data_IF_209844208522
#
_entry.id   IF_209844208522
#
_cell.length_a   1.000
_cell.length_b   1.000
_cell.length_c   1.000
_cell.angle_alpha   90.00
_cell.angle_beta   90.00
_cell.angle_gamma   90.00
#
_symmetry.space_group_name_H-M   'P 1'
#
loop_
_entity.id
_entity.type
_entity.pdbx_description
1 polymer ?
#
# COMPACT_ATOMS: atom_id res chain seq x y z
N UNK A 1 14.79 -2.22 -9.91
CA UNK A 1 15.48 -1.52 -8.49
C UNK A 1 14.28 -2.27 -7.36
N UNK A 2 14.69 -2.71 -6.37
CA UNK A 2 14.33 -3.48 -5.44
C UNK A 2 13.35 -2.69 -4.60
N UNK A 3 11.83 -2.86 -3.87
CA UNK A 3 11.20 -2.32 -3.22
C UNK A 3 11.74 -2.78 -1.83
N UNK A 4 11.81 -1.80 -1.05
CA UNK A 4 11.64 -1.95 0.49
C UNK A 4 10.70 -2.52 0.94
N UNK A 5 10.51 -3.42 1.72
CA UNK A 5 8.95 -3.86 2.42
C UNK A 5 8.38 -3.04 3.10
N UNK A 6 9.07 -2.40 4.03
CA UNK A 6 8.29 -1.11 4.62
C UNK A 6 7.80 0.27 4.06
N UNK A 7 8.60 0.34 2.72
CA UNK A 7 8.29 1.90 1.94
C UNK A 7 6.90 1.16 1.49
N UNK A 8 6.63 0.03 0.72
CA UNK A 8 5.66 -0.53 -0.03
C UNK A 8 4.44 -0.35 0.59
N UNK A 9 4.49 -1.15 2.26
CA UNK A 9 3.71 -1.10 3.44
C UNK A 9 3.19 0.28 3.46
N UNK A 10 3.68 1.20 3.65
CA UNK A 10 3.93 2.51 4.41
C UNK A 10 2.70 3.23 3.36
N UNK A 11 2.83 3.17 1.71
CA UNK A 11 1.69 3.51 0.42
C UNK A 11 1.03 2.71 0.66
N UNK A 12 0.76 1.70 0.62
CA UNK A 12 -0.46 0.66 0.45
C UNK A 12 -1.23 1.22 1.61
N UNK A 13 -0.78 1.30 2.75
CA UNK A 13 -1.64 1.72 3.89
C UNK A 13 -2.31 2.63 3.53
N UNK A 14 -1.68 4.04 3.41
CA UNK A 14 -2.37 5.35 3.03
C UNK A 14 -3.52 5.26 2.14
N UNK A 15 -2.87 4.78 0.78
CA UNK A 15 -4.10 4.49 -0.47
C UNK A 15 -4.75 3.68 -0.14
N UNK A 16 -4.95 2.50 0.90
CA UNK A 16 -6.05 1.81 0.98
C UNK A 16 -6.88 2.31 2.30
N UNK A 17 -6.38 3.37 3.91
CA UNK A 17 -6.79 3.94 4.13
C UNK A 17 -7.86 5.50 3.55
N UNK A 18 -7.42 6.00 2.76
CA UNK A 18 -8.14 7.12 1.49
C UNK A 18 -8.25 6.58 0.13
N UNK A 19 -8.86 5.50 0.17
CA UNK A 19 -9.61 4.22 -1.23
C UNK A 19 -10.33 5.51 -2.15
N UNK A 20 -10.86 6.71 -1.53
CA UNK A 20 -11.87 7.31 -2.29
C UNK A 20 -10.79 8.36 -3.33
N UNK A 21 -9.61 8.58 -2.66
CA UNK A 21 -8.48 9.41 -3.09
C UNK A 21 -7.97 8.38 -4.15
N UNK A 22 -7.77 7.38 -3.87
CA UNK A 22 -7.19 6.78 -5.31
C UNK A 22 -8.29 6.31 -5.86
N UNK A 23 -9.16 6.14 -6.09
CA UNK A 23 -10.81 6.00 -6.69
C UNK A 23 -10.81 7.47 -7.82
N UNK A 24 -10.63 8.22 -7.26
CA UNK A 24 -10.90 9.72 -8.04
C UNK A 24 -9.70 10.36 -8.93
N UNK A 25 -8.53 9.52 -8.27
CA UNK A 25 -7.05 10.15 -8.98
C UNK A 25 -6.09 9.36 -8.82
N UNK A 26 -5.36 8.38 -9.02
CA UNK A 26 -4.97 7.54 -8.78
C UNK A 26 -3.09 7.95 -8.54
N UNK A 27 -2.92 8.93 -9.40
CA UNK A 27 -1.17 9.51 -9.19
C UNK A 27 -1.76 10.65 -8.17
N UNK A 28 -2.33 11.45 -8.37
CA UNK A 28 -2.49 12.14 -7.30
C UNK A 28 -2.30 11.60 -5.67
N UNK A 29 -3.21 10.22 -5.82
CA UNK A 29 -3.49 9.44 -4.56
C UNK A 29 -1.88 8.97 -3.98
N UNK A 30 -1.13 8.70 -5.24
CA UNK A 30 0.72 8.55 -5.34
C UNK A 30 1.45 9.28 -4.90
N UNK A 31 1.15 10.63 -4.94
CA UNK A 31 2.05 11.49 -4.62
C UNK A 31 1.45 12.31 -3.81
N UNK A 32 0.08 12.25 -3.18
CA UNK A 32 -0.32 12.68 -1.37
C UNK A 32 0.69 10.91 -0.71
N UNK A 33 0.30 10.01 -1.01
CA UNK A 33 1.40 9.18 -0.31
C UNK A 33 2.77 9.11 -0.29
N UNK A 34 3.60 9.82 -1.04
CA UNK A 34 4.85 10.25 -0.90
C UNK A 34 5.35 10.63 -0.08
N UNK A 35 4.33 12.03 -0.12
CA UNK A 35 4.45 13.52 1.24
C UNK A 35 4.18 12.88 2.51
N UNK A 36 3.25 11.64 2.82
CA UNK A 36 2.99 11.45 3.73
C UNK A 36 4.03 10.37 4.42
N UNK A 37 4.53 9.46 3.58
CA UNK A 37 5.31 8.61 3.84
C UNK A 37 6.64 9.14 3.88
N UNK A 38 6.96 9.88 3.42
CA UNK A 38 8.17 10.74 3.22
C UNK A 38 9.23 9.72 2.28
N UNK A 39 8.70 9.20 1.55
CA UNK A 39 9.79 8.30 0.65
C UNK A 39 10.48 9.25 -0.50
N UNK A 40 11.41 8.90 -0.91
CA UNK A 40 12.01 9.15 -2.19
C UNK A 40 11.65 8.15 -3.56
N UNK A 41 10.51 8.45 -4.42
CA UNK A 41 10.71 7.62 -5.18
C UNK A 41 9.64 8.62 -6.04
N UNK A 42 9.40 8.51 -7.34
CA UNK A 42 8.96 9.21 -8.57
C UNK A 42 7.40 8.48 -8.26
N UNK A 43 6.55 9.33 -8.32
CA UNK A 43 4.97 9.37 -8.14
C UNK A 43 4.40 8.39 -9.25
N UNK A 44 5.18 8.13 -10.75
CA UNK A 44 4.71 7.39 -11.56
C UNK A 44 5.17 6.18 -11.41
N UNK A 45 6.34 6.34 -10.69
CA UNK A 45 6.93 4.83 -10.18
C UNK A 45 6.23 3.94 -9.50
N UNK A 46 5.78 4.64 -8.34
CA UNK A 46 4.46 4.34 -7.44
C UNK A 46 3.71 3.49 -7.81
N UNK A 47 2.76 4.45 -8.71
CA UNK A 47 1.48 4.17 -9.62
C UNK A 47 1.62 3.12 -10.20
N UNK A 48 3.08 2.75 -10.93
CA UNK A 48 2.86 1.55 -12.14
C UNK A 48 3.21 0.52 -10.85
N UNK A 49 3.73 0.13 -9.69
CA UNK A 49 4.05 -0.37 -8.87
C UNK A 49 2.59 -0.95 -8.11
N UNK A 50 1.99 -0.14 -7.79
CA UNK A 50 0.41 -0.05 -7.18
C UNK A 50 -0.22 -0.90 -8.27
N UNK A 51 -0.59 -0.51 -9.45
CA UNK A 51 -1.13 -1.44 -10.03
C UNK A 51 -0.96 -2.52 -10.75
N UNK A 52 0.84 -2.71 -10.61
CA UNK A 52 1.23 -3.95 -11.02
C UNK A 52 0.67 -4.97 -9.75
N UNK A 53 0.32 -4.66 -8.73
CA UNK A 53 0.20 -5.92 -7.12
C UNK A 53 -1.03 -5.87 -7.54
N UNK A 54 -2.11 -4.85 -7.75
CA UNK A 54 -3.46 -4.89 -8.09
C UNK A 54 -3.62 -5.83 -9.06
N UNK A 55 -2.93 -6.13 -10.34
CA UNK A 55 -3.17 -6.63 -11.48
C UNK A 55 -2.79 -8.06 -11.16
N UNK A 56 -1.57 -7.98 -10.96
CA UNK A 56 -1.48 -9.67 -9.71
C UNK A 56 -1.96 -10.25 -9.03
N UNK A 57 -2.81 -9.72 -8.28
CA UNK A 57 -4.27 -10.06 -7.39
C UNK A 57 -4.91 -10.11 -8.30
N UNK A 58 -5.53 -9.68 -9.45
CA UNK A 58 -6.29 -10.17 -10.06
C UNK A 58 -6.36 -11.32 -11.20
N UNK A 59 -5.04 -11.07 -11.56
CA UNK A 59 -4.99 -12.31 -11.85
C UNK A 59 -4.51 -14.01 -11.31
N UNK A 60 -4.16 -13.48 -9.76
CA UNK A 60 -4.24 -14.78 -9.12
C UNK A 60 -6.03 -15.12 -9.18
N UNK A 61 -6.53 -14.55 -9.08
CA UNK A 61 -8.50 -14.47 -8.78
C UNK A 61 -8.64 -15.39 -9.71
N UNK A 62 -8.48 -15.04 -11.13
CA UNK A 62 -8.63 -15.50 -12.51
C UNK A 62 -7.88 -16.75 -12.28
N UNK A 63 -6.76 -17.08 -12.15
CA UNK A 63 -5.96 -18.07 -13.01
C UNK A 63 -5.90 -18.77 -11.71
N UNK A 64 -5.20 -18.50 -10.77
CA UNK A 64 -4.44 -19.18 -9.46
C UNK A 64 -2.69 -18.97 -9.73
N UNK A 65 -2.25 -17.48 -10.47
CA UNK A 65 -1.19 -17.50 -10.94
C UNK A 65 -0.37 -16.47 -10.41
N UNK A 66 0.53 -16.91 -9.40
CA UNK A 66 1.71 -16.03 -8.64
C UNK A 66 2.35 -15.18 -9.54
N UNK A 67 2.63 -14.14 -10.18
CA UNK A 67 3.06 -13.32 -10.35
C UNK A 67 4.96 -13.42 -10.00
N UNK A 68 6.32 -13.80 -10.43
CA UNK A 68 7.39 -13.71 -9.99
C UNK A 68 7.71 -12.10 -9.47
N UNK A 69 7.00 -11.11 -10.30
CA UNK A 69 7.68 -9.80 -10.37
C UNK A 69 6.75 -8.64 -9.21
N UNK A 70 5.88 -9.69 -8.34
CA UNK A 70 5.17 -9.04 -7.26
C UNK A 70 5.42 -10.35 -6.12
N UNK A 71 6.52 -11.14 -6.45
CA UNK A 71 6.94 -12.08 -4.79
C UNK A 71 6.82 -11.65 -3.77
N UNK A 72 7.01 -9.95 -3.34
CA UNK A 72 6.77 -9.63 -1.80
C UNK A 72 5.48 -9.75 -1.36
N UNK A 73 4.45 -9.87 -2.23
CA UNK A 73 3.20 -9.82 -1.95
C UNK A 73 2.92 -11.62 -1.35
N UNK A 74 3.79 -12.54 -1.83
CA UNK A 74 3.62 -13.82 -2.13
C UNK A 74 4.50 -14.34 -0.68
N UNK A 75 4.80 -13.28 -0.05
CA UNK A 75 5.86 -14.00 1.33
C UNK A 75 4.55 -14.13 2.27
N UNK A 76 4.92 -15.16 3.09
CA UNK A 76 4.01 -16.17 4.16
C UNK A 76 3.89 -14.56 5.34
N UNK A 77 2.47 -14.47 5.30
CA UNK A 77 1.99 -13.54 6.19
C UNK A 77 2.13 -12.19 5.77
N UNK A 78 2.04 -12.03 4.47
CA UNK A 78 2.53 -10.86 3.45
C UNK A 78 1.40 -9.51 4.38
N UNK A 79 1.60 -8.94 5.15
CA UNK A 79 0.86 -7.57 4.99
C UNK A 79 0.47 -6.74 3.76
N UNK A 80 1.55 -6.93 3.16
CA UNK A 80 0.97 -6.23 1.68
C UNK A 80 -0.21 -7.09 0.59
N UNK A 81 -0.17 -8.43 0.42
CA UNK A 81 -0.81 -9.31 0.31
C UNK A 81 -2.46 -8.89 0.67
N UNK A 82 -2.70 -8.83 2.32
CA UNK A 82 -3.84 -8.41 3.07
C UNK A 82 -3.86 -6.85 2.23
N UNK A 83 -3.47 -5.76 2.31
CA UNK A 83 -3.80 -4.76 1.64
C UNK A 83 -3.92 -4.88 0.14
N UNK A 84 -2.79 -5.45 -0.82
CA UNK A 84 -3.64 -5.46 -2.06
C UNK A 84 -4.60 -6.27 -2.35
N UNK A 85 -5.29 -7.31 -1.40
CA UNK A 85 -5.99 -7.74 -1.57
C UNK A 85 -7.94 -6.99 -1.24
N UNK A 86 -7.62 -6.25 0.00
CA UNK A 86 -8.34 -5.10 0.18
C UNK A 86 -9.35 -4.06 -0.92
N UNK A 87 -8.00 -3.56 -1.24
CA UNK A 87 -7.97 -2.67 -2.69
C UNK A 87 -8.75 -3.10 -3.64
N UNK A 88 -8.05 -4.14 -4.04
CA UNK A 88 -8.85 -4.99 -4.96
C UNK A 88 -10.32 -5.46 -4.68
N UNK A 89 -10.75 -5.76 -3.64
CA UNK A 89 -11.92 -6.17 -2.95
C UNK A 89 -13.26 -5.04 -3.46
N UNK A 90 -12.43 -3.66 -2.94
CA UNK A 90 -12.72 -2.08 -3.02
C UNK A 90 -13.30 -2.25 -4.29
N UNK A 91 -12.12 -2.58 -5.12
CA UNK A 91 -12.13 -1.90 -6.56
C UNK A 91 -13.14 -2.61 -7.80
N UNK A 92 -13.79 -4.03 -7.01
CA UNK A 92 -14.65 -4.44 -7.13
C UNK A 92 -15.80 -4.57 -7.12
N UNK A 93 -16.63 -4.51 -5.76
CA UNK A 93 -17.44 -3.96 -5.06
C UNK A 93 -18.02 -2.80 -5.58
N UNK A 94 -17.46 -1.57 -6.39
CA UNK A 94 -17.60 -0.01 -6.41
C UNK A 94 -18.11 -0.12 -8.19
N UNK A 95 -17.48 -1.39 -8.87
CA UNK A 95 -17.88 -1.74 -9.89
C UNK A 95 -19.20 -2.26 -9.93
N UNK A 96 -19.71 -3.26 -9.34
CA UNK A 96 -20.91 -3.73 -9.12
C UNK A 96 -21.60 -3.19 -8.50
N UNK A 97 -21.67 -1.81 -7.84
CA UNK A 97 -22.64 -0.93 -7.75
C UNK A 97 -23.29 0.55 -8.54
N UNK A 98 -22.34 0.98 -9.28
CA UNK A 98 -22.21 1.34 -10.97
C UNK A 98 -22.83 1.06 -11.78
N UNK A 99 -22.82 -0.70 -11.71
CA UNK A 99 -23.80 -1.89 -12.83
C UNK A 99 -25.22 -1.32 -12.63
N UNK A 100 -25.25 -1.22 -10.98
CA UNK A 100 -27.15 -1.62 -10.38
C UNK A 100 -27.57 -0.31 -10.25
N UNK A 101 -27.26 0.90 -10.56
CA UNK A 101 -27.48 2.30 -11.00
C UNK A 101 -27.75 2.34 -11.94
N UNK A 102 -28.09 1.70 -12.95
CA UNK A 102 -27.84 1.82 -14.50
C UNK A 102 -28.72 0.27 -15.22
N UNK A 103 -28.90 0.12 -14.23
CA UNK A 103 -30.23 -1.33 -14.49
C UNK A 103 -31.63 -1.05 -14.45
N UNK A 104 -32.21 0.10 -14.58
CA UNK A 104 -33.07 0.72 -14.83
C UNK A 104 -34.07 1.35 -15.98
N UNK A 105 -33.15 0.32 -17.16
CA UNK A 105 -33.92 0.60 -18.63
C UNK A 105 -34.03 -0.64 -19.21
N UNK A 106 -35.55 -1.58 -19.16
CA UNK A 106 -34.88 -2.42 -20.28
C UNK A 106 -34.39 -2.16 -21.52
N UNK A 107 -34.17 -2.81 -22.68
CA UNK A 107 -34.01 -3.36 -23.97
C UNK A 107 -33.15 -4.27 -24.48
N UNK A 108 -33.91 -5.12 -25.14
CA UNK A 108 -33.01 -6.42 -25.66
C UNK A 108 -32.14 -5.71 -26.47
N UNK A 109 -30.65 -6.26 -26.73
CA UNK A 109 -29.76 -6.36 -27.69
C UNK A 109 -28.44 -6.84 -27.19
N UNK A 110 -28.47 -7.92 -28.00
CA UNK A 110 -27.22 -8.60 -28.49
C UNK A 110 -26.29 -7.86 -29.20
N UNK A 111 -24.80 -8.09 -28.50
CA UNK A 111 -23.63 -6.95 -29.11
C UNK A 111 -22.46 -7.09 -28.56
N UNK A 112 -21.55 -8.01 -28.51
CA UNK A 112 -19.86 -7.89 -28.45
C UNK A 112 -19.81 -6.83 -28.19
N UNK A 113 -19.17 -5.98 -27.11
CA UNK A 113 -18.88 -4.59 -27.34
C UNK A 113 -17.36 -4.46 -26.23
N UNK A 114 -16.34 -5.11 -27.12
CA UNK A 114 -14.93 -4.31 -26.60
C UNK A 114 -14.76 -2.98 -26.60
N UNK A 115 -14.23 -2.23 -25.19
CA UNK A 115 -14.87 -0.93 -24.90
C UNK A 115 -13.40 -0.50 -24.72
N UNK A 116 -12.17 -0.82 -25.53
CA UNK A 116 -11.23 0.80 -25.61
C UNK A 116 -10.76 1.54 -24.26
N UNK A 117 -9.67 1.38 -23.37
CA UNK A 117 -9.36 2.88 -22.81
C UNK A 117 -8.89 3.81 -23.21
N UNK A 118 -9.26 4.71 -22.81
CA UNK A 118 -9.40 6.18 -23.15
C UNK A 118 -8.33 6.89 -22.66
N UNK A 119 -7.18 6.69 -23.23
CA UNK A 119 -5.67 7.50 -23.40
C UNK A 119 -6.55 8.93 -23.20
N UNK A 120 -6.35 10.12 -22.34
CA UNK A 120 -6.90 11.37 -22.81
C UNK A 120 -5.50 12.32 -22.43
N UNK A 121 -4.91 12.35 -23.18
CA UNK A 121 -3.79 13.51 -23.53
C UNK A 121 -4.59 14.74 -24.36
N UNK A 122 -4.40 15.86 -24.19
CA UNK A 122 -5.13 17.05 -25.13
C UNK A 122 -6.47 17.21 -24.49
N UNK A 123 -7.23 18.24 -24.04
CA UNK A 123 -6.81 19.76 -24.36
C UNK A 123 -7.65 20.56 -23.55
N UNK A 124 -6.97 22.07 -23.37
CA UNK A 124 -8.57 23.61 -23.37
C UNK A 124 -8.73 23.83 -22.52
N UNK A 125 -8.50 24.92 -22.01
CA UNK A 125 -9.62 26.04 -21.29
C UNK A 125 -10.77 26.66 -22.13
N UNK A 126 -11.79 26.01 -21.25
CA UNK A 126 -12.73 26.95 -21.38
C UNK A 126 -13.51 27.07 -20.16
N UNK A 127 -14.02 28.27 -19.97
CA UNK A 127 -14.28 28.55 -18.62
C UNK A 127 -15.66 28.27 -18.78
N UNK A 128 -16.97 27.65 -17.94
CA UNK A 128 -18.57 27.86 -17.39
C UNK A 128 -17.94 27.50 -15.74
N UNK A 129 -18.54 28.38 -15.16
CA UNK A 129 -19.05 28.36 -14.12
C UNK A 129 -20.41 28.05 -13.83
N UNK A 130 -20.90 26.79 -12.84
CA UNK A 130 -21.99 26.84 -12.51
C UNK A 130 -22.34 24.91 -11.82
N UNK A 131 -21.74 24.86 -10.36
CA UNK A 131 -23.22 24.18 -9.80
C UNK A 131 -22.36 24.78 -8.09
N UNK A 132 -23.61 24.85 -7.24
CA UNK A 132 -23.42 24.58 -6.28
C UNK A 132 -23.39 23.28 -5.44
N UNK A 133 -22.37 23.25 -4.82
CA UNK A 133 -21.84 22.49 -3.65
C UNK A 133 -21.66 22.62 -2.51
N UNK A 134 -22.67 21.97 -1.39
CA UNK A 134 -22.98 22.49 0.04
C UNK A 134 -21.52 22.90 0.56
N UNK A 135 -22.31 23.48 1.98
CA UNK A 135 -20.82 23.30 2.89
C UNK A 135 -21.60 22.11 3.54
N UNK A 136 -19.95 21.50 4.34
CA UNK A 136 -20.15 21.03 5.83
C UNK A 136 -18.95 19.84 5.72
N UNK A 137 -17.94 20.44 6.25
CA UNK A 137 -16.89 19.74 7.16
C UNK A 137 -15.65 20.33 7.35
N UNK A 138 -15.07 21.69 6.98
CA UNK A 138 -14.17 22.59 7.14
C UNK A 138 -13.79 22.40 9.00
N UNK A 139 -13.98 22.19 9.83
CA UNK A 139 -13.65 22.81 10.76
C UNK A 139 -13.48 21.76 11.93
N UNK A 140 -12.61 20.37 11.48
CA UNK A 140 -12.31 19.69 12.69
C UNK A 140 -10.50 18.51 12.49
N UNK A 141 -10.71 18.81 11.07
CA UNK A 141 -9.12 18.03 9.93
C UNK A 141 -8.08 18.60 10.54
N UNK A 142 -7.54 20.00 11.01
CA UNK A 142 -5.90 20.41 11.30
C UNK A 142 -5.69 19.72 12.69
N UNK A 143 -6.52 19.17 13.42
CA UNK A 143 -5.91 18.86 14.67
C UNK A 143 -5.50 17.49 14.61
N UNK A 144 -6.20 16.58 13.89
CA UNK A 144 -6.40 15.06 13.86
C UNK A 144 -4.94 14.94 13.40
N UNK A 145 -4.45 15.72 12.03
CA UNK A 145 -3.41 15.74 11.21
C UNK A 145 -1.55 15.76 12.07
N UNK A 146 -1.56 16.77 12.93
CA UNK A 146 -0.75 16.88 13.75
C UNK A 146 -0.63 15.98 14.60
N UNK A 147 -1.30 15.38 14.91
CA UNK A 147 -1.43 14.29 16.30
C UNK A 147 -1.07 13.05 15.16
N UNK A 148 -1.07 12.80 14.11
CA UNK A 148 -0.93 11.54 13.26
C UNK A 148 0.56 11.93 12.77
N UNK A 149 1.05 12.87 12.88
CA UNK A 149 2.46 13.37 12.46
C UNK A 149 3.34 12.29 13.60
N UNK A 150 3.10 12.96 14.74
CA UNK A 150 3.66 12.93 15.89
C UNK A 150 3.63 11.31 16.33
N UNK A 151 2.37 11.21 16.13
CA UNK A 151 2.33 9.08 16.65
C UNK A 151 3.27 8.69 15.49
N UNK A 152 3.15 9.19 14.02
CA UNK A 152 3.84 8.78 13.43
C UNK A 152 5.64 8.32 13.17
N UNK A 153 6.10 9.62 13.95
CA UNK A 153 7.46 10.30 14.68
C UNK A 153 7.28 9.00 15.77
N UNK A 154 6.72 8.99 16.45
CA UNK A 154 6.83 7.95 17.98
C UNK A 154 7.44 6.67 17.28
N UNK A 155 6.02 6.18 16.79
CA UNK A 155 6.61 4.59 16.00
C UNK A 155 7.64 4.64 15.51
N UNK A 156 8.17 5.72 14.48
CA UNK A 156 9.64 5.49 14.43
C UNK A 156 10.59 4.99 15.08
N UNK A 157 10.71 6.21 16.32
CA UNK A 157 11.74 6.26 17.21
C UNK A 157 11.59 4.85 18.45
N UNK A 158 10.32 4.35 18.37
CA UNK A 158 9.95 3.05 19.39
C UNK A 158 10.74 2.05 17.90
N UNK A 159 10.62 1.87 16.73
CA UNK A 159 11.25 0.91 16.13
C UNK A 159 12.67 1.26 16.05
N UNK A 160 13.99 2.43 16.12
CA UNK A 160 14.77 2.52 15.77
C UNK A 160 15.38 1.88 17.51
N UNK A 161 14.64 2.09 18.32
CA UNK A 161 15.31 1.97 19.74
C UNK A 161 15.11 0.36 20.16
N UNK A 162 13.56 0.08 19.14
CA UNK A 162 13.86 -1.96 19.37
C UNK A 162 14.66 -2.51 18.33
N UNK A 163 15.45 -1.93 17.82
CA UNK A 163 16.19 -2.36 16.37
C UNK A 163 18.05 -2.32 17.26
N UNK A 164 17.83 -1.44 18.26
CA UNK A 164 19.33 -1.26 18.97
C UNK A 164 19.16 -1.81 19.97
N UNK A 165 17.87 -2.47 20.46
CA UNK A 165 17.84 -3.45 21.59
C UNK A 165 18.21 -4.73 20.86
N UNK A 166 17.88 -5.33 19.65
CA UNK A 166 17.72 -6.34 19.17
C UNK A 166 19.54 -6.52 18.75
N UNK A 167 20.15 -5.56 18.59
CA UNK A 167 21.53 -5.75 17.99
C UNK A 167 22.07 -6.03 19.09
N UNK A 168 21.76 -5.23 20.54
CA UNK A 168 22.65 -5.37 22.17
C UNK A 168 22.28 -6.99 22.33
N UNK A 169 21.47 -7.75 22.53
CA UNK A 169 20.76 -9.31 23.04
C UNK A 169 21.64 -9.89 21.75
N UNK A 170 21.82 -9.75 20.69
CA UNK A 170 22.51 -10.49 20.11
C UNK A 170 24.28 -10.81 20.29
N UNK A 171 24.75 -9.59 20.58
CA UNK A 171 25.99 -9.20 20.73
C UNK A 171 25.93 -10.05 22.19
N UNK A 172 25.22 -9.86 23.33
CA UNK A 172 25.38 -10.65 24.45
C UNK A 172 25.08 -12.02 24.53
N UNK A 173 24.16 -12.48 23.46
CA UNK A 173 24.59 -14.00 23.18
C UNK A 173 25.60 -14.51 22.48
N UNK A 174 25.91 -13.49 21.65
CA UNK A 174 27.40 -13.91 20.97
C UNK A 174 28.68 -14.30 22.36
N UNK A 175 28.32 -13.32 23.34
CA UNK A 175 29.31 -13.49 24.53
C UNK A 175 28.92 -14.22 25.03
N UNK A 176 27.95 -15.05 25.41
CA UNK A 176 27.75 -15.70 26.62
C UNK A 176 27.95 -17.34 25.58
N UNK A 177 27.52 -17.44 24.30
CA UNK A 177 28.12 -18.72 23.87
C UNK A 177 29.41 -18.85 23.91
N UNK A 178 30.35 -17.37 23.80
CA UNK A 178 31.61 -17.67 23.01
C UNK A 178 32.49 -18.28 25.10
N UNK A 179 31.72 -17.67 25.88
CA UNK A 179 31.78 -18.30 27.32
C UNK A 179 31.57 -19.70 27.82
N UNK A 180 30.43 -19.91 27.15
CA UNK A 180 30.24 -21.40 27.48
C UNK A 180 30.74 -22.50 26.83
N UNK A 181 31.71 -22.44 25.64
CA UNK A 181 32.63 -23.05 24.73
C UNK A 181 34.39 -23.15 25.30
N UNK A 182 34.37 -21.99 25.38
CA UNK A 182 35.15 -22.12 26.78
C UNK A 182 35.36 -23.01 28.10
N UNK A 183 34.48 -23.16 28.66
CA UNK A 183 33.66 -23.22 29.99
C UNK A 183 33.97 -25.17 29.25
N UNK A 184 32.93 -25.41 28.37
CA UNK A 184 33.40 -26.81 27.63
C UNK A 184 34.64 -27.41 27.61
N UNK A 185 35.59 -26.69 27.21
CA UNK A 185 36.91 -26.59 26.59
C UNK A 185 37.48 -26.94 27.82
N UNK A 186 37.39 -26.43 28.77
CA UNK A 186 37.78 -26.67 30.37
C UNK A 186 37.70 -27.77 30.92
N UNK A 187 36.19 -28.38 31.19
CA UNK A 187 36.01 -28.97 31.54
C UNK A 187 36.05 -30.76 31.05
N UNK A 188 36.12 -31.12 29.43
CA UNK A 188 36.56 -31.86 28.57
C UNK A 188 37.83 -32.01 28.53
N UNK A 189 38.74 -31.88 29.28
CA UNK A 189 39.90 -31.43 29.46
C UNK A 189 40.63 -32.57 30.64
N UNK A 190 39.58 -33.19 31.36
CA UNK A 190 39.94 -33.59 33.00
C UNK A 190 39.25 -35.13 33.09
N UNK A 191 39.29 -35.82 31.99
CA UNK A 191 38.85 -37.23 32.06
C UNK A 191 39.56 -37.93 31.14
#
# INVERSE_FOLDING_TARGET
MRWKTLELLGVLTFLNDNFELWQENHLKACIMAIKETNINRDGKAIYKKIYSLIKAMEDYHKDGKRTTACAIMWEEGSKIYDLVKDMYDKTKENRSEENQETSSRTSDGDGNGDVIMRDNDAMTTTNDATTTTNSYTNQLIPQNYDQLIEINKEVRDIYEQISKYQTEINKLNEKANSKLEILKNRTGNHL
#
